data_IF_390869950188
#
_entry.id   IF_390869950188
#
_cell.length_a   1.000
_cell.length_b   1.000
_cell.length_c   1.000
_cell.angle_alpha   90.00
_cell.angle_beta   90.00
_cell.angle_gamma   90.00
#
_symmetry.space_group_name_H-M   'P 1'
#
loop_
_entity.id
_entity.type
_entity.pdbx_description
1 polymer ?
#
# COMPACT_ATOMS: atom_id res chain seq x y z
N UNK A 1 14.07 -1.82 -10.07
CA UNK A 1 14.62 -2.39 -8.65
C UNK A 1 15.75 -1.89 -7.96
N UNK A 2 15.56 -0.15 -7.14
CA UNK A 2 16.57 -0.29 -6.84
C UNK A 2 15.89 0.90 -5.79
N UNK A 3 14.76 1.46 -5.60
CA UNK A 3 13.90 2.79 -4.70
C UNK A 3 13.13 1.86 -3.38
N UNK A 4 12.98 0.79 -3.17
CA UNK A 4 12.51 0.04 -2.32
C UNK A 4 13.43 0.01 -1.04
N UNK A 5 14.80 0.05 -1.22
CA UNK A 5 15.85 -0.11 -0.22
C UNK A 5 15.71 0.72 1.35
N UNK A 6 15.34 1.70 1.12
CA UNK A 6 15.09 3.17 2.24
C UNK A 6 14.52 2.92 3.48
N UNK A 7 13.82 2.19 3.53
CA UNK A 7 12.51 1.79 4.45
C UNK A 7 13.02 0.79 5.56
N UNK A 8 14.16 0.21 5.24
CA UNK A 8 14.72 -0.82 5.92
C UNK A 8 15.50 -0.50 7.85
N UNK A 9 15.65 1.00 7.77
CA UNK A 9 16.24 0.88 8.90
C UNK A 9 15.17 1.09 10.21
N UNK A 10 13.92 0.74 10.17
CA UNK A 10 13.01 1.10 10.97
C UNK A 10 12.24 -0.34 11.84
N UNK A 11 13.03 -1.59 11.53
CA UNK A 11 12.36 -2.81 11.68
C UNK A 11 13.35 -4.03 12.27
N UNK A 12 14.81 -3.76 12.33
CA UNK A 12 15.20 -4.59 12.77
C UNK A 12 15.12 -5.22 14.62
N UNK A 13 13.95 -4.45 15.15
CA UNK A 13 13.63 -5.16 15.99
C UNK A 13 12.45 -5.94 16.31
N UNK A 14 11.71 -6.58 14.92
CA UNK A 14 10.78 -7.33 14.77
C UNK A 14 11.21 -8.80 14.06
N UNK A 15 11.85 -9.43 15.06
CA UNK A 15 12.42 -11.03 15.02
C UNK A 15 11.31 -12.09 14.79
N UNK A 16 11.23 -12.28 13.20
CA UNK A 16 10.49 -13.52 13.16
C UNK A 16 8.78 -13.97 13.91
N UNK A 17 8.13 -12.70 13.24
CA UNK A 17 6.51 -12.83 12.89
C UNK A 17 6.03 -13.69 11.91
N UNK A 18 5.27 -14.81 12.14
CA UNK A 18 4.92 -15.61 10.68
C UNK A 18 4.41 -15.34 9.97
N UNK A 19 5.21 -15.66 8.95
CA UNK A 19 4.16 -14.65 7.59
C UNK A 19 3.27 -15.56 6.82
N UNK A 20 2.15 -15.76 7.89
CA UNK A 20 1.11 -16.46 7.53
C UNK A 20 -0.38 -15.37 7.37
N UNK A 21 -1.44 -16.13 7.08
CA UNK A 21 -2.44 -14.74 7.09
C UNK A 21 -3.25 -14.81 8.56
N UNK A 22 -3.39 -15.99 9.39
CA UNK A 22 -3.48 -15.95 10.64
C UNK A 22 -2.88 -15.02 11.81
N UNK A 23 -1.58 -15.37 11.48
CA UNK A 23 -0.61 -15.12 12.29
C UNK A 23 -0.84 -13.52 11.92
N UNK A 24 -1.01 -12.74 10.70
CA UNK A 24 -1.67 -11.36 10.77
C UNK A 24 -2.61 -10.17 11.08
N UNK A 25 -3.68 -11.25 10.91
CA UNK A 25 -5.17 -11.22 11.78
C UNK A 25 -4.21 -10.96 13.44
N UNK A 26 -4.07 -12.38 13.58
CA UNK A 26 -4.14 -12.42 15.16
C UNK A 26 -3.01 -10.98 15.77
N UNK A 27 -2.08 -10.57 15.06
CA UNK A 27 -1.21 -9.81 15.69
C UNK A 27 -1.98 -8.21 15.20
N UNK A 28 -2.85 -7.97 14.35
CA UNK A 28 -3.85 -6.38 14.07
C UNK A 28 -4.71 -6.65 15.03
N UNK A 29 -5.51 -7.85 15.51
CA UNK A 29 -6.62 -7.64 16.56
C UNK A 29 -5.49 -7.82 18.26
N UNK A 30 -5.06 -7.76 18.23
CA UNK A 30 -3.72 -7.81 19.86
C UNK A 30 -3.66 -6.16 19.70
N UNK A 31 -3.05 -5.30 18.65
CA UNK A 31 -2.70 -4.03 18.28
C UNK A 31 -3.93 -3.08 18.25
N UNK A 32 -5.22 -3.51 17.85
CA UNK A 32 -6.40 -3.08 17.70
C UNK A 32 -7.15 -2.56 19.30
N UNK A 33 -7.11 -3.75 20.09
CA UNK A 33 -7.54 -4.00 21.19
C UNK A 33 -7.08 -2.55 22.03
N UNK A 34 -5.67 -2.68 22.15
CA UNK A 34 -4.86 -1.69 22.88
C UNK A 34 -4.92 -0.40 22.07
N UNK A 35 -5.57 -0.15 21.14
CA UNK A 35 -5.19 1.66 20.20
C UNK A 35 -6.68 2.17 20.35
N UNK A 36 -6.50 3.57 20.85
CA UNK A 36 -7.08 4.59 21.13
C UNK A 36 -8.12 4.65 19.73
N UNK A 37 -9.43 4.16 19.19
CA UNK A 37 -9.89 4.40 17.60
C UNK A 37 -10.77 5.97 17.97
N UNK A 38 -10.40 6.60 17.11
CA UNK A 38 -11.18 8.21 16.55
C UNK A 38 -11.22 8.40 15.22
N UNK A 39 -12.69 8.52 14.69
CA UNK A 39 -12.57 8.98 13.31
C UNK A 39 -12.85 10.20 12.51
N UNK A 40 -12.37 10.62 13.62
CA UNK A 40 -12.41 12.25 13.33
C UNK A 40 -10.81 12.72 13.15
N UNK A 41 -9.82 11.69 13.88
CA UNK A 41 -8.18 11.89 14.02
C UNK A 41 -7.99 11.18 12.85
N UNK A 42 -7.47 12.17 11.76
CA UNK A 42 -7.06 11.78 10.41
C UNK A 42 -5.26 11.53 9.85
N UNK A 43 -4.76 11.16 11.56
CA UNK A 43 -3.53 11.59 10.84
C UNK A 43 -2.09 10.31 10.42
N UNK A 44 -3.31 9.06 10.66
CA UNK A 44 -2.96 7.67 9.75
C UNK A 44 -3.50 8.06 8.73
N UNK A 45 -4.58 8.33 8.58
CA UNK A 45 -4.93 8.27 6.57
C UNK A 45 -3.55 9.21 5.84
N UNK A 46 -3.49 10.98 6.73
CA UNK A 46 -2.83 11.07 5.91
C UNK A 46 -1.87 10.84 5.84
N UNK A 47 -0.99 10.22 6.70
CA UNK A 47 0.59 9.58 6.12
C UNK A 47 0.57 8.50 5.41
N UNK A 48 -0.28 8.05 5.23
CA UNK A 48 -0.35 6.93 4.12
C UNK A 48 -0.64 7.21 2.68
N UNK A 49 -1.20 8.32 2.90
CA UNK A 49 -1.66 9.60 2.09
C UNK A 49 -0.49 10.12 0.78
N UNK A 50 -0.12 10.48 2.09
CA UNK A 50 1.46 11.22 2.02
C UNK A 50 2.54 10.12 0.74
N UNK A 51 2.27 9.29 1.52
CA UNK A 51 3.25 8.27 1.66
C UNK A 51 2.92 7.73 -0.13
N UNK A 52 1.91 7.56 -0.43
CA UNK A 52 1.15 7.14 -2.10
C UNK A 52 1.51 7.74 -2.89
N UNK A 53 1.51 9.72 -2.28
CA UNK A 53 1.64 10.56 -3.20
C UNK A 53 3.15 10.64 -3.68
N UNK A 54 3.93 10.10 -2.61
CA UNK A 54 5.00 11.15 -2.76
C UNK A 54 6.08 9.89 -3.26
N UNK A 55 5.93 8.11 -3.09
CA UNK A 55 6.35 7.50 -3.51
C UNK A 55 5.89 6.68 -4.94
N UNK A 56 4.43 6.66 -4.92
CA UNK A 56 4.12 5.68 -5.91
C UNK A 56 3.54 6.48 -7.42
N UNK A 57 2.93 7.93 -7.09
CA UNK A 57 2.62 8.75 -7.90
C UNK A 57 3.23 9.19 -8.52
N UNK A 58 4.43 10.16 -7.47
CA UNK A 58 5.18 10.97 -8.08
C UNK A 58 5.79 10.94 -9.42
N UNK A 59 5.98 11.48 -10.45
CA UNK A 59 6.96 10.44 -10.93
C UNK A 59 8.49 10.57 -11.08
N UNK A 60 8.89 11.42 -9.95
CA UNK A 60 10.51 10.78 -9.40
C UNK A 60 10.12 11.05 -7.98
N UNK A 61 11.01 10.31 -7.24
CA UNK A 61 11.01 10.36 -5.87
C UNK A 61 11.09 11.22 -5.10
N UNK A 62 10.30 11.10 -4.49
CA UNK A 62 9.62 12.35 -3.52
C UNK A 62 9.65 11.94 -1.91
N UNK A 63 10.26 10.53 -1.90
CA UNK A 63 10.17 10.31 -0.46
C UNK A 63 11.41 10.80 0.22
N UNK A 64 10.75 11.72 0.93
CA UNK A 64 11.98 12.69 2.06
C UNK A 64 12.38 12.35 2.97
N UNK A 65 13.33 12.57 3.85
CA UNK A 65 13.91 12.57 5.53
C UNK A 65 12.61 12.66 6.25
N UNK A 66 12.24 13.99 6.20
CA UNK A 66 10.99 14.36 6.73
C UNK A 66 9.61 13.58 6.64
N UNK A 67 9.29 13.20 5.57
CA UNK A 67 8.60 11.82 5.28
C UNK A 67 8.71 10.95 6.15
N UNK A 68 9.71 10.02 6.03
CA UNK A 68 9.88 9.01 7.11
C UNK A 68 10.03 9.63 8.70
N UNK A 69 10.45 10.78 9.00
CA UNK A 69 10.71 10.96 10.26
C UNK A 69 9.05 11.21 11.12
N UNK A 70 8.48 12.14 9.99
CA UNK A 70 6.84 12.21 10.29
C UNK A 70 6.08 10.65 10.66
N UNK A 71 6.38 9.86 9.56
CA UNK A 71 6.37 8.06 10.17
C UNK A 71 6.24 7.39 11.13
N UNK A 72 7.87 7.46 11.96
CA UNK A 72 8.45 7.24 12.94
C UNK A 72 7.66 7.94 14.44
N UNK A 73 7.77 9.05 14.04
CA UNK A 73 6.90 9.85 15.39
C UNK A 73 5.29 9.29 15.43
N UNK A 74 4.73 9.16 14.22
CA UNK A 74 3.58 8.31 14.47
C UNK A 74 3.67 7.34 15.14
N UNK A 75 4.34 6.07 14.43
CA UNK A 75 4.68 4.97 15.38
C UNK A 75 5.23 4.59 16.24
N UNK A 76 5.91 5.41 16.86
CA UNK A 76 6.26 5.50 18.07
C UNK A 76 5.39 6.59 19.40
N UNK A 77 4.51 7.23 18.91
CA UNK A 77 3.83 7.86 19.71
C UNK A 77 2.62 7.37 20.56
N UNK A 78 2.48 6.67 21.84
CA UNK A 78 1.54 5.82 22.20
C UNK A 78 0.22 6.55 22.27
N UNK A 79 0.60 7.88 22.34
CA UNK A 79 -1.15 8.75 22.40
C UNK A 79 -1.62 8.42 20.75
N UNK A 80 -1.04 7.98 19.71
CA UNK A 80 -1.43 8.35 18.18
C UNK A 80 -2.91 7.09 18.24
N UNK A 81 -3.61 7.90 17.58
CA UNK A 81 -5.01 7.42 17.10
C UNK A 81 -4.84 6.59 16.01
N UNK A 82 -5.90 5.08 16.04
CA UNK A 82 -5.74 4.72 14.72
C UNK A 82 -4.61 4.17 14.73
N UNK A 83 -3.45 4.05 15.54
CA UNK A 83 -2.37 3.14 15.43
C UNK A 83 -2.01 1.85 14.30
N UNK A 84 -3.35 1.10 14.86
CA UNK A 84 -3.13 -0.21 14.40
C UNK A 84 -3.29 -0.13 13.07
N UNK A 85 -4.26 0.55 12.37
CA UNK A 85 -3.62 0.85 10.72
C UNK A 85 -2.61 0.72 10.55
N UNK A 86 -1.48 1.77 10.66
CA UNK A 86 -0.41 2.38 10.54
C UNK A 86 0.66 1.01 11.07
N UNK A 87 0.44 0.24 11.60
CA UNK A 87 1.49 -0.76 12.29
C UNK A 87 1.19 -1.85 11.37
N UNK A 88 -0.19 -2.28 10.86
CA UNK A 88 -0.44 -3.04 10.00
C UNK A 88 0.07 -3.12 8.65
N UNK A 89 -0.16 -1.24 8.05
CA UNK A 89 0.32 -1.16 6.72
C UNK A 89 1.99 -1.29 6.75
N UNK A 90 2.85 -0.89 7.90
CA UNK A 90 4.18 -1.29 8.10
C UNK A 90 4.69 -2.94 8.26
N UNK A 91 3.68 -4.08 8.58
CA UNK A 91 3.91 -5.08 8.46
C UNK A 91 3.74 -5.40 7.59
N UNK A 92 2.92 -5.23 6.58
CA UNK A 92 2.89 -5.47 4.95
C UNK A 92 4.44 -4.99 4.41
N UNK A 93 4.61 -3.46 4.31
CA UNK A 93 5.68 -2.85 4.38
C UNK A 93 6.84 -3.71 4.15
N UNK A 94 7.18 -4.27 5.42
CA UNK A 94 8.27 -5.00 5.99
C UNK A 94 8.16 -6.11 5.20
N UNK A 95 6.91 -6.97 5.08
CA UNK A 95 6.69 -8.70 4.75
C UNK A 95 7.45 -8.55 3.03
N UNK A 96 7.17 -7.56 1.60
CA UNK A 96 7.45 -7.50 1.04
C UNK A 96 8.93 -7.26 0.44
N UNK A 97 9.48 -6.12 1.50
CA UNK A 97 10.47 -5.64 1.51
C UNK A 97 11.54 -6.76 1.64
N UNK A 98 11.50 -8.00 2.97
CA UNK A 98 11.90 -8.82 3.42
C UNK A 98 12.41 -10.03 2.53
N UNK A 99 11.13 -10.35 1.83
CA UNK A 99 11.36 -11.55 0.70
C UNK A 99 12.17 -10.44 -0.90
N UNK A 100 11.88 -9.87 -1.42
CA UNK A 100 12.00 -9.01 -1.87
C UNK A 100 14.15 -8.82 -1.82
N UNK A 101 14.59 -9.08 -0.83
CA UNK A 101 16.06 -9.00 -0.33
C UNK A 101 16.34 -10.27 -0.76
N UNK A 102 16.10 -11.33 -0.42
CA UNK A 102 16.24 -12.72 -0.75
C UNK A 102 15.63 -13.23 -1.44
N UNK A 103 15.74 -12.56 -2.87
CA UNK A 103 14.88 -13.11 -3.80
C UNK A 103 13.37 -13.90 -3.89
N UNK A 104 13.24 -14.16 -2.78
CA UNK A 104 11.89 -14.67 -2.85
C UNK A 104 10.95 -13.89 -2.88
N UNK A 105 9.28 -14.87 -3.73
CA UNK A 105 7.84 -14.16 -3.76
C UNK A 105 7.80 -13.58 -2.35
N UNK A 106 6.51 -12.82 -1.97
CA UNK A 106 6.24 -12.49 -0.46
C UNK A 106 5.09 -13.38 -0.65
N UNK A 107 4.49 -14.04 0.50
CA UNK A 107 3.59 -14.83 0.75
C UNK A 107 2.46 -14.39 0.12
N UNK A 108 1.48 -15.11 -0.89
CA UNK A 108 0.44 -14.54 -1.38
C UNK A 108 -0.91 -14.24 -0.58
N UNK A 109 -1.04 -15.11 0.53
CA UNK A 109 -2.26 -14.96 1.62
C UNK A 109 -1.99 -14.23 2.57
N UNK A 110 -0.69 -13.96 2.96
CA UNK A 110 -0.66 -12.76 4.02
C UNK A 110 -0.53 -12.05 3.32
N UNK A 111 -0.34 -11.53 2.40
CA UNK A 111 -0.46 -10.02 1.64
C UNK A 111 -2.36 -9.97 1.25
N UNK A 112 -2.88 -10.81 1.17
CA UNK A 112 -4.38 -10.79 0.76
C UNK A 112 -5.14 -10.43 2.44
N UNK A 113 -4.36 -11.09 3.15
CA UNK A 113 -5.20 -10.46 4.06
C UNK A 113 -5.24 -9.63 4.92
N UNK A 114 -3.80 -8.98 4.76
CA UNK A 114 -3.36 -7.69 5.26
C UNK A 114 -3.86 -6.61 5.04
N UNK A 115 -3.72 -6.69 3.55
CA UNK A 115 -5.10 -5.43 2.32
C UNK A 115 -5.94 -5.45 2.86
N UNK A 116 -6.61 -6.70 2.85
CA UNK A 116 -8.16 -7.29 3.18
C UNK A 116 -8.44 -6.26 4.72
N UNK A 117 -7.88 -6.78 5.37
CA UNK A 117 -7.62 -5.78 7.41
C UNK A 117 -7.78 -4.33 6.95
N UNK A 118 -6.93 -3.98 6.32
CA UNK A 118 -6.25 -2.65 5.81
C UNK A 118 -7.73 -1.46 5.02
N UNK A 119 -8.15 -2.64 4.09
CA UNK A 119 -9.18 -2.01 3.63
C UNK A 119 -10.50 -1.61 4.52
N UNK A 120 -10.55 -2.87 5.08
CA UNK A 120 -12.17 -3.03 6.15
C UNK A 120 -11.81 -1.99 7.15
N UNK A 121 -10.81 -1.35 7.75
CA UNK A 121 -10.61 -1.17 8.93
C UNK A 121 -10.81 0.64 8.57
N UNK A 122 -9.76 0.70 7.38
CA UNK A 122 -10.45 2.45 7.07
C UNK A 122 -11.48 2.55 6.36
N UNK A 123 -12.35 1.43 5.89
CA UNK A 123 -13.66 1.84 5.57
C UNK A 123 -14.49 1.94 6.57
N UNK A 124 -14.20 1.21 7.82
CA UNK A 124 -14.52 1.29 9.00
C UNK A 124 -15.01 2.73 9.70
N UNK A 125 -13.42 3.44 9.98
CA UNK A 125 -12.71 3.96 10.45
C UNK A 125 -13.08 5.71 10.05
N UNK A 126 -12.84 5.90 8.61
CA UNK A 126 -12.31 6.62 7.67
C UNK A 126 -13.74 7.39 6.85
N UNK A 127 -14.30 6.04 6.42
CA UNK A 127 -15.31 5.89 5.70
C UNK A 127 -14.87 6.00 4.46
N UNK A 128 -13.29 5.86 4.12
CA UNK A 128 -12.96 6.03 2.51
C UNK A 128 -11.47 5.29 2.67
N UNK A 129 -11.04 4.40 1.96
CA UNK A 129 -9.62 3.69 1.85
C UNK A 129 -8.75 4.29 0.96
N UNK A 130 -7.65 5.07 1.48
CA UNK A 130 -6.55 5.33 1.21
C UNK A 130 -5.89 4.56 -0.33
N UNK A 131 -5.48 5.00 -1.14
CA UNK A 131 -5.16 4.80 -2.85
C UNK A 131 -4.34 3.76 -2.62
N UNK A 132 -3.29 4.11 -1.74
CA UNK A 132 -1.78 3.17 -1.89
C UNK A 132 -2.78 1.46 -1.46
N UNK A 133 -3.77 1.19 -0.67
CA UNK A 133 -4.64 0.70 -0.73
C UNK A 133 -5.29 -0.67 -0.94
N UNK A 134 -5.50 0.16 -2.34
CA UNK A 134 -6.48 -0.01 -3.57
C UNK A 134 -5.06 -0.84 -4.36
N UNK A 135 -3.65 -0.13 -4.55
CA UNK A 135 -2.78 -0.88 -5.14
C UNK A 135 -2.08 -2.23 -4.47
N UNK A 136 -2.46 -1.87 -3.60
CA UNK A 136 -1.51 -2.96 -3.06
C UNK A 136 -2.34 -4.43 -2.88
N UNK A 137 -3.66 -4.22 -2.43
CA UNK A 137 -4.91 -5.10 -2.80
C UNK A 137 -4.55 -5.82 -3.96
N UNK A 138 -4.51 -5.09 -4.98
CA UNK A 138 -4.23 -5.58 -6.88
C UNK A 138 -3.06 -6.40 -6.59
N UNK A 139 -1.84 -5.91 -6.19
CA UNK A 139 -0.32 -6.88 -6.44
C UNK A 139 -0.92 -8.37 -5.70
N UNK A 140 -1.24 -8.05 -4.45
CA UNK A 140 -1.44 -8.93 -3.49
C UNK A 140 -2.53 -10.11 -4.08
N UNK A 141 -3.20 -9.54 -4.58
CA UNK A 141 -4.88 -10.58 -5.36
C UNK A 141 -4.08 -11.16 -6.67
N UNK A 142 -3.17 -10.30 -7.21
CA UNK A 142 -2.63 -10.54 -8.81
C UNK A 142 -1.40 -12.14 -8.69
N UNK A 143 -0.68 -11.60 -7.16
CA UNK A 143 0.17 -12.38 -6.91
C UNK A 143 -0.33 -13.38 -6.82
N UNK A 144 -1.61 -13.85 -5.99
CA UNK A 144 -2.16 -15.12 -5.78
C UNK A 144 -3.24 -15.62 -6.97
N UNK A 145 -2.82 -15.10 -7.86
CA UNK A 145 -3.55 -15.37 -8.97
C UNK A 145 -4.62 -15.56 -9.32
N UNK A 146 -5.29 -14.26 -8.42
CA UNK A 146 -6.81 -14.36 -8.42
C UNK A 146 -7.15 -13.04 -9.53
N UNK A 147 -6.76 -13.52 -10.78
CA UNK A 147 -6.64 -12.26 -11.74
C UNK A 147 -8.02 -11.53 -11.94
N UNK A 148 -9.90 -11.55 -11.64
CA UNK A 148 -10.84 -11.46 -11.85
C UNK A 148 -11.31 -10.25 -10.50
N UNK A 149 -10.50 -10.54 -9.22
CA UNK A 149 -10.86 -10.22 -7.81
C UNK A 149 -9.62 -8.86 -7.79
N UNK A 150 -8.47 -9.07 -8.46
CA UNK A 150 -7.11 -7.92 -8.79
C UNK A 150 -8.04 -6.85 -9.96
N UNK A 151 -8.62 -7.24 -11.06
CA UNK A 151 -9.30 -6.44 -11.59
C UNK A 151 -10.12 -5.59 -11.05
N UNK A 152 -11.45 -6.24 -10.48
CA UNK A 152 -12.21 -5.46 -9.83
C UNK A 152 -11.40 -3.96 -8.54
N UNK A 153 -10.76 -4.48 -8.26
CA UNK A 153 -9.69 -3.85 -7.28
C UNK A 153 -9.01 -2.82 -8.16
N UNK A 154 -8.70 -3.02 -9.00
CA UNK A 154 -7.83 -1.96 -9.88
C UNK A 154 -9.49 -0.73 -10.33
N UNK A 155 -10.10 -1.41 -11.12
CA UNK A 155 -11.44 -0.41 -11.46
C UNK A 155 -12.11 -0.11 -10.21
N UNK A 156 -12.31 -0.44 -9.04
CA UNK A 156 -12.99 0.00 -7.67
C UNK A 156 -12.08 1.26 -7.18
N UNK A 157 -10.74 1.11 -7.56
CA UNK A 157 -9.75 2.81 -6.80
C UNK A 157 -9.64 3.54 -7.99
N UNK A 158 -9.53 3.09 -9.14
CA UNK A 158 -9.68 3.89 -9.84
C UNK A 158 -10.88 4.94 -10.38
N UNK A 159 -11.91 4.39 -10.33
CA UNK A 159 -13.44 5.31 -9.48
C UNK A 159 -13.27 6.15 -8.79
N UNK A 160 -12.81 5.79 -7.50
CA UNK A 160 -12.09 6.87 -6.40
C UNK A 160 -11.48 7.74 -6.24
N UNK A 161 -9.68 7.42 -7.32
CA UNK A 161 -9.06 8.05 -7.25
C UNK A 161 -9.01 8.18 -8.81
N UNK A 162 -9.59 9.09 -10.14
CA UNK A 162 -9.13 8.81 -11.00
C UNK A 162 -7.84 9.18 -11.83
N UNK A 163 -7.03 9.90 -10.98
CA UNK A 163 -5.99 10.58 -11.41
C UNK A 163 -5.15 9.79 -10.97
N UNK A 164 -5.11 8.68 -10.50
CA UNK A 164 -4.34 7.65 -9.64
C UNK A 164 -3.44 7.01 -11.38
N UNK A 165 -1.95 7.28 -11.06
CA UNK A 165 -1.24 7.06 -12.02
C UNK A 165 -1.13 5.46 -12.24
N UNK A 166 -1.13 5.02 -10.94
CA UNK A 166 -0.87 3.58 -10.60
C UNK A 166 -2.28 2.44 -10.94
N UNK A 167 -3.31 3.12 -10.66
CA UNK A 167 -4.24 2.34 -10.76
C UNK A 167 -5.09 2.49 -12.47
N UNK A 168 -4.79 3.50 -13.40
CA UNK A 168 -5.01 3.60 -14.51
C UNK A 168 -3.68 2.46 -15.23
N UNK A 169 -2.70 2.04 -14.92
CA UNK A 169 -2.17 1.47 -15.23
C UNK A 169 -2.17 -0.11 -15.02
N UNK A 170 -2.88 -0.03 -13.86
CA UNK A 170 -2.96 -1.34 -13.51
C UNK A 170 -4.53 -1.74 -14.18
N UNK A 171 -5.61 -1.30 -14.17
CA UNK A 171 -7.06 -1.06 -14.93
C UNK A 171 -6.62 -1.60 -16.67
N UNK A 172 -5.46 -0.61 -17.24
CA UNK A 172 -5.16 -0.85 -18.70
C UNK A 172 -5.02 -2.39 -18.45
N UNK A 173 -3.98 -2.72 -18.30
CA UNK A 173 -3.32 -3.89 -17.91
C UNK A 173 -4.35 -5.26 -17.84
N UNK A 174 -5.20 -4.65 -17.28
CA UNK A 174 -6.21 -6.04 -17.22
C UNK A 174 -7.86 -5.92 -18.15
N UNK A 175 -7.76 -4.45 -18.73
CA UNK A 175 -9.13 -4.83 -19.23
C UNK A 175 -8.70 -4.20 -20.46
N UNK A 176 -7.29 -3.74 -21.32
CA UNK A 176 -6.97 -3.44 -22.33
C UNK A 176 -7.34 -2.35 -22.91
N UNK A 177 -7.84 -1.24 -22.39
CA UNK A 177 -8.75 -0.04 -22.55
C UNK A 177 -7.57 1.01 -23.22
N UNK A 178 -7.70 1.37 -24.25
CA UNK A 178 -6.43 1.88 -25.05
C UNK A 178 -6.78 3.54 -25.05
N UNK A 179 -7.97 3.77 -24.61
CA UNK A 179 -8.33 5.44 -23.71
C UNK A 179 -7.15 5.51 -22.25
N UNK A 180 -6.89 4.83 -21.75
CA UNK A 180 -6.34 4.83 -20.57
C UNK A 180 -4.48 4.86 -20.74
N UNK A 181 -4.26 4.23 -21.90
CA UNK A 181 -3.08 4.12 -22.53
C UNK A 181 -2.91 5.36 -22.82
N UNK A 182 -3.83 5.93 -24.02
CA UNK A 182 -3.43 7.31 -24.69
C UNK A 182 -3.32 8.31 -23.43
N UNK A 183 -4.50 8.09 -22.34
CA UNK A 183 -3.80 9.36 -21.36
C UNK A 183 -3.08 8.98 -20.57
N UNK A 184 -2.25 7.96 -19.95
CA UNK A 184 -0.56 8.01 -19.57
C UNK A 184 0.10 8.20 -20.56
N UNK A 185 0.34 8.05 -21.62
CA UNK A 185 1.32 8.42 -22.66
C UNK A 185 1.33 9.34 -22.20
N UNK A 186 0.23 10.32 -22.59
CA UNK A 186 0.38 11.84 -23.28
C UNK A 186 0.28 12.88 -21.83
N UNK A 187 -0.35 12.18 -20.72
CA UNK A 187 0.28 12.85 -19.66
C UNK A 187 1.32 12.84 -18.62
N UNK A 188 1.62 11.62 -18.23
CA UNK A 188 2.60 11.25 -17.53
C UNK A 188 3.61 9.79 -18.57
N UNK A 189 4.19 10.41 -19.46
CA UNK A 189 4.93 9.57 -20.12
C UNK A 189 6.23 9.62 -18.87
N UNK A 190 6.19 10.92 -18.42
CA UNK A 190 7.84 10.87 -17.36
C UNK A 190 7.66 9.96 -16.33
N UNK A 191 6.38 9.31 -16.18
CA UNK A 191 5.92 8.47 -14.96
C UNK A 191 6.65 7.23 -14.53
N UNK A 192 7.46 6.39 -13.83
CA UNK A 192 8.55 5.83 -13.56
C UNK A 192 7.51 4.14 -14.06
N UNK A 193 6.37 4.08 -13.68
CA UNK A 193 5.19 2.95 -14.01
C UNK A 193 4.98 3.33 -15.64
N UNK A 194 5.08 4.24 -15.96
CA UNK A 194 4.47 4.51 -17.22
C UNK A 194 5.62 3.70 -18.19
N UNK A 195 6.80 3.96 -18.04
CA UNK A 195 8.17 3.57 -18.56
C UNK A 195 8.21 2.09 -18.47
N UNK A 196 7.77 1.69 -17.17
CA UNK A 196 8.55 0.17 -17.33
C UNK A 196 7.32 -0.49 -17.76
N UNK A 197 5.82 -0.09 -17.87
CA UNK A 197 4.71 -1.32 -17.61
C UNK A 197 4.06 -1.09 -19.14
N UNK A 198 4.34 0.15 -19.72
CA UNK A 198 3.46 0.97 -20.95
C UNK A 198 4.51 1.00 -21.93
N UNK A 199 5.26 1.66 -21.94
CA UNK A 199 6.48 1.78 -23.27
C UNK A 199 7.33 0.54 -23.25
N UNK A 200 7.95 -0.33 -22.76
CA UNK A 200 8.36 -1.88 -22.99
C UNK A 200 8.07 -2.25 -24.16
#
# INVERSE_FOLDING_TARGET
MKKIAFLMLLLSGIHAFSQTAAAAKEVFEKIKKETAIDSDDRSVYNILDEFYEKNLQAENDEMTRETIEKFQKLASDPSTKNIHILMLFLMYQQHISQTAMVGKQPNPEFQVEATRLLEEETQMIYKKTPAIIYIYKYEALDSANKAEEAKATAIQGLKEYPDSVPLKIYTYLTTKDETLKSDLLNKHSNHWMVKEFIMQ
#
